data_IF_555425219081
#
_entry.id   IF_555425219081
#
_cell.length_a   1.000
_cell.length_b   1.000
_cell.length_c   1.000
_cell.angle_alpha   90.00
_cell.angle_beta   90.00
_cell.angle_gamma   90.00
#
_symmetry.space_group_name_H-M   'P 1'
#
loop_
_entity.id
_entity.type
_entity.pdbx_description
1 polymer ?
#
# COMPACT_ATOMS: atom_id res chain seq x y z
N UNK A 1 -56.47 -4.83 12.86
CA UNK A 1 -55.73 -4.62 12.44
C UNK A 1 -54.78 -2.70 12.05
N UNK A 2 -55.07 -1.91 12.95
CA UNK A 2 -54.55 -0.96 12.17
C UNK A 2 -53.46 -0.60 11.44
N UNK A 3 -53.65 -0.58 10.32
CA UNK A 3 -52.71 -0.02 9.33
C UNK A 3 -52.66 1.57 9.80
N UNK A 4 -51.17 1.69 10.06
CA UNK A 4 -51.44 3.45 10.50
C UNK A 4 -51.12 4.13 8.81
N UNK A 5 -52.42 5.05 8.85
CA UNK A 5 -52.36 5.91 7.10
C UNK A 5 -51.69 6.77 7.30
N UNK A 6 -50.82 7.34 8.42
CA UNK A 6 -49.91 8.30 8.87
C UNK A 6 -48.38 8.05 7.38
N UNK A 7 -48.25 8.94 6.96
CA UNK A 7 -46.94 9.00 6.45
C UNK A 7 -45.78 8.58 6.55
N UNK A 8 -44.59 7.60 6.62
CA UNK A 8 -43.25 7.77 7.64
C UNK A 8 -42.44 8.74 7.22
N UNK A 9 -42.92 9.80 7.87
CA UNK A 9 -41.82 11.18 7.81
C UNK A 9 -40.25 10.97 7.58
N UNK A 10 -39.83 10.04 8.56
CA UNK A 10 -38.52 9.70 8.85
C UNK A 10 -38.28 9.47 7.50
N UNK A 11 -38.69 8.11 6.76
CA UNK A 11 -38.40 7.21 6.11
C UNK A 11 -38.63 8.26 4.68
N UNK A 12 -39.78 9.05 4.15
CA UNK A 12 -39.51 10.28 3.67
C UNK A 12 -38.45 11.14 3.12
N UNK A 13 -37.99 11.89 4.53
CA UNK A 13 -37.02 12.47 4.52
C UNK A 13 -35.34 11.63 4.16
N UNK A 14 -35.43 10.35 4.61
CA UNK A 14 -34.42 9.99 3.98
C UNK A 14 -33.64 9.39 2.76
N UNK A 15 -35.06 9.38 2.25
CA UNK A 15 -35.75 9.28 0.59
C UNK A 15 -35.51 10.38 -0.21
N UNK A 16 -35.38 11.46 0.55
CA UNK A 16 -35.33 12.50 -0.41
C UNK A 16 -34.08 13.14 -0.50
N UNK A 17 -33.20 12.86 0.95
CA UNK A 17 -32.03 12.88 0.91
C UNK A 17 -31.07 12.36 -0.08
N UNK A 18 -31.48 11.02 -0.06
CA UNK A 18 -31.06 9.74 -1.26
C UNK A 18 -30.47 10.23 -2.35
N UNK A 19 -32.53 11.17 -2.80
CA UNK A 19 -32.41 11.42 -4.34
C UNK A 19 -31.94 12.78 -4.71
N UNK A 20 -31.59 13.56 -3.45
CA UNK A 20 -30.59 14.37 -3.43
C UNK A 20 -29.72 14.78 -3.85
N UNK A 21 -29.02 13.67 -2.96
CA UNK A 21 -27.66 13.18 -3.59
C UNK A 21 -27.11 12.54 -4.56
N UNK A 22 -27.94 11.69 -5.13
CA UNK A 22 -28.07 11.09 -6.33
C UNK A 22 -27.81 12.01 -7.50
N UNK A 23 -29.04 13.02 -7.28
CA UNK A 23 -28.85 14.53 -8.62
C UNK A 23 -27.77 15.32 -8.29
N UNK A 24 -27.57 15.57 -7.43
CA UNK A 24 -25.48 16.37 -7.25
C UNK A 24 -24.77 15.35 -7.74
N UNK A 25 -24.60 14.36 -7.35
CA UNK A 25 -23.96 13.57 -8.47
C UNK A 25 -24.00 13.24 -9.71
N UNK A 26 -25.02 13.96 -10.52
CA UNK A 26 -25.08 13.72 -11.80
C UNK A 26 -25.23 15.08 -12.42
N UNK A 27 -25.07 16.58 -11.60
CA UNK A 27 -25.00 17.47 -11.98
C UNK A 27 -23.67 17.72 -11.95
N UNK A 28 -23.04 17.21 -10.78
CA UNK A 28 -21.43 17.95 -10.43
C UNK A 28 -20.90 16.65 -10.06
N UNK A 29 -20.53 15.94 -11.00
CA UNK A 29 -20.03 14.47 -10.44
C UNK A 29 -18.43 14.70 -9.73
N UNK A 30 -17.59 13.86 -8.92
CA UNK A 30 -16.70 14.03 -8.18
C UNK A 30 -15.10 14.60 -8.97
N UNK A 31 -14.58 15.53 -9.11
CA UNK A 31 -13.22 15.57 -10.41
C UNK A 31 -12.14 15.49 -9.64
N UNK A 32 -11.79 14.51 -8.04
CA UNK A 32 -10.50 14.26 -7.83
C UNK A 32 -9.47 15.30 -7.32
N UNK A 33 -10.33 16.51 -7.03
CA UNK A 33 -9.63 17.62 -6.22
C UNK A 33 -10.10 17.58 -4.34
N UNK A 34 -9.44 18.38 -4.04
CA UNK A 34 -9.21 17.80 -2.09
C UNK A 34 -10.66 18.60 -2.12
N UNK A 35 -11.41 19.16 -3.07
CA UNK A 35 -12.77 19.99 -2.41
C UNK A 35 -13.86 18.95 -3.21
N UNK A 36 -13.97 18.19 -4.33
CA UNK A 36 -14.87 17.18 -4.68
C UNK A 36 -13.92 15.73 -4.59
N UNK A 37 -13.24 15.60 -4.04
CA UNK A 37 -12.95 13.58 -4.24
C UNK A 37 -13.84 13.09 -4.54
N UNK A 38 -13.30 11.90 -5.38
CA UNK A 38 -14.49 10.87 -5.30
C UNK A 38 -13.97 9.47 -4.10
N UNK A 39 -14.66 8.78 -4.59
CA UNK A 39 -14.90 7.87 -3.09
C UNK A 39 -13.59 6.65 -3.92
N UNK A 40 -13.07 6.26 -5.07
CA UNK A 40 -12.12 5.68 -5.36
C UNK A 40 -11.37 6.27 -7.05
N UNK A 41 -10.84 5.66 -7.36
CA UNK A 41 -10.06 6.36 -8.40
C UNK A 41 -11.43 5.56 -10.00
N UNK A 42 -11.99 4.29 -9.24
CA UNK A 42 -12.67 3.47 -10.30
C UNK A 42 -13.76 4.81 -10.24
N UNK A 43 -14.21 5.03 -9.46
CA UNK A 43 -15.76 6.33 -9.40
C UNK A 43 -15.20 7.13 -10.49
N UNK A 44 -13.96 8.16 -10.10
CA UNK A 44 -13.25 9.11 -10.83
C UNK A 44 -12.93 8.76 -12.26
N UNK A 45 -12.62 7.67 -12.65
CA UNK A 45 -12.53 7.07 -14.56
C UNK A 45 -13.79 6.70 -14.84
N UNK A 46 -14.87 6.64 -14.26
CA UNK A 46 -16.49 6.35 -14.74
C UNK A 46 -16.67 7.71 -14.77
N UNK A 47 -16.72 8.69 -13.96
CA UNK A 47 -17.34 10.45 -14.14
C UNK A 47 -16.21 10.85 -15.29
N UNK A 48 -15.42 10.44 -15.57
CA UNK A 48 -14.21 11.29 -16.32
C UNK A 48 -13.37 10.31 -16.89
N UNK A 49 -14.04 9.56 -18.45
CA UNK A 49 -13.10 8.63 -19.00
C UNK A 49 -11.87 9.53 -19.52
N UNK A 50 -12.08 10.53 -19.74
CA UNK A 50 -10.73 10.99 -20.10
C UNK A 50 -9.62 11.87 -20.00
N UNK A 51 -9.96 11.31 -18.07
CA UNK A 51 -8.91 11.38 -17.19
C UNK A 51 -7.54 11.11 -17.78
N UNK A 52 -6.26 11.49 -17.32
CA UNK A 52 -5.23 10.71 -17.61
C UNK A 52 -4.79 9.66 -15.84
N UNK A 53 -4.13 8.85 -16.20
CA UNK A 53 -2.88 9.34 -14.80
C UNK A 53 -2.60 9.62 -14.13
N UNK A 54 -2.12 9.74 -12.66
CA UNK A 54 -1.90 10.60 -12.08
C UNK A 54 -2.09 10.77 -10.53
N UNK A 55 -2.14 11.88 -9.69
CA UNK A 55 -2.32 12.11 -8.48
C UNK A 55 -3.85 12.59 -8.56
N UNK A 56 -4.85 12.36 -7.60
CA UNK A 56 -5.77 12.72 -6.99
C UNK A 56 -6.18 12.47 -5.86
N UNK A 57 -6.99 13.47 -5.54
CA UNK A 57 -7.96 12.90 -3.88
C UNK A 57 -9.41 12.29 -4.36
N UNK A 58 -8.94 11.31 -2.81
CA UNK A 58 -10.30 10.30 -3.01
C UNK A 58 -10.58 10.30 -1.37
N UNK A 59 -12.04 9.72 -1.28
CA UNK A 59 -12.67 10.16 0.22
C UNK A 59 -13.16 8.39 -0.07
N UNK A 60 -12.60 7.29 0.37
CA UNK A 60 -13.51 6.26 0.18
C UNK A 60 -14.62 6.31 1.67
N UNK A 61 -14.25 6.79 2.43
CA UNK A 61 -15.50 6.53 3.66
C UNK A 61 -16.10 7.77 3.47
N UNK A 62 -16.37 8.46 2.69
CA UNK A 62 -17.20 9.76 2.49
C UNK A 62 -17.29 10.69 3.28
N UNK A 63 -18.39 11.65 3.31
CA UNK A 63 -18.66 12.22 4.14
C UNK A 63 -18.27 13.58 4.24
N UNK A 64 -17.19 13.95 5.03
CA UNK A 64 -16.53 15.54 5.38
C UNK A 64 -15.34 14.66 3.87
N UNK A 65 -15.02 15.97 2.86
CA UNK A 65 -13.48 15.70 2.46
C UNK A 65 -12.64 16.45 2.95
N UNK A 66 -12.88 16.64 3.95
CA UNK A 66 -11.81 16.95 4.97
C UNK A 66 -10.49 15.86 5.28
N UNK A 67 -10.92 15.05 5.38
CA UNK A 67 -10.01 13.86 5.42
C UNK A 67 -9.95 12.58 4.04
N UNK A 68 -10.06 13.35 3.22
CA UNK A 68 -9.65 12.59 1.81
C UNK A 68 -8.28 12.50 1.76
N UNK A 69 -7.70 11.65 1.07
CA UNK A 69 -6.90 11.38 1.00
C UNK A 69 -6.07 11.28 -0.39
N UNK A 70 -4.95 11.76 -0.87
CA UNK A 70 -4.16 11.48 -1.85
C UNK A 70 -3.41 10.11 -2.50
N UNK A 71 -3.97 9.56 -3.77
CA UNK A 71 -4.13 8.78 -4.49
C UNK A 71 -3.29 8.43 -5.97
N UNK A 72 -2.43 7.77 -5.75
CA UNK A 72 -1.84 7.70 -8.07
C UNK A 72 -3.50 6.92 -8.32
N UNK A 73 -4.27 7.67 -8.94
CA UNK A 73 -5.12 6.56 -9.95
C UNK A 73 -4.33 6.26 -11.29
N UNK A 74 -4.37 5.09 -11.20
CA UNK A 74 -3.98 4.38 -12.70
C UNK A 74 -5.05 4.17 -13.45
N UNK A 75 -5.25 4.46 -15.06
CA UNK A 75 -6.10 4.15 -15.45
C UNK A 75 -5.55 3.50 -16.67
N UNK A 76 -6.21 2.17 -17.06
CA UNK A 76 -5.74 0.94 -18.05
C UNK A 76 -6.82 0.74 -18.49
N UNK A 77 -7.06 1.74 -19.85
CA UNK A 77 -8.41 1.50 -20.86
C UNK A 77 -9.58 0.98 -20.03
N UNK A 78 -9.71 -0.34 -19.46
CA UNK A 78 -10.90 -1.42 -18.76
C UNK A 78 -11.32 -1.54 -17.30
N UNK A 79 -9.76 -0.66 -16.27
CA UNK A 79 -9.30 -1.22 -15.48
C UNK A 79 -8.95 0.08 -14.53
N UNK A 80 -9.64 0.68 -13.27
CA UNK A 80 -8.69 1.84 -12.39
C UNK A 80 -8.44 1.26 -11.37
N UNK A 81 -7.17 1.55 -11.10
CA UNK A 81 -6.33 0.95 -9.57
C UNK A 81 -6.23 2.76 -8.90
N UNK A 82 -6.61 2.32 -7.69
CA UNK A 82 -6.34 3.36 -5.96
C UNK A 82 -5.06 2.71 -5.48
N UNK A 83 -3.96 3.61 -6.03
CA UNK A 83 -2.73 3.72 -5.92
C UNK A 83 -1.83 4.08 -4.33
N UNK A 84 -1.96 4.01 -3.33
CA UNK A 84 -1.53 4.42 -2.14
C UNK A 84 0.42 4.64 -1.74
N UNK A 85 1.24 5.51 -2.48
CA UNK A 85 2.46 5.58 -1.88
C UNK A 85 2.75 5.87 -0.67
N UNK A 86 3.87 5.34 0.32
CA UNK A 86 4.27 5.11 1.40
C UNK A 86 5.11 6.23 1.10
N UNK A 87 4.80 7.30 2.22
CA UNK A 87 5.78 8.83 2.30
C UNK A 87 7.31 8.31 1.81
N UNK A 88 8.37 7.50 2.77
CA UNK A 88 9.24 6.98 2.52
C UNK A 88 9.53 5.85 2.10
N UNK A 89 9.39 5.36 0.96
CA UNK A 89 9.65 4.29 -0.26
C UNK A 89 10.83 3.56 0.02
N UNK A 90 11.86 4.33 -0.09
CA UNK A 90 13.69 3.82 0.24
C UNK A 90 13.83 3.30 1.42
N UNK A 91 14.37 2.10 1.95
CA UNK A 91 15.19 1.78 2.79
C UNK A 91 16.37 2.07 2.47
N UNK A 92 17.87 2.70 3.51
CA UNK A 92 18.96 3.19 2.96
C UNK A 92 19.75 1.74 2.63
N UNK A 93 20.30 1.53 1.85
CA UNK A 93 21.31 0.39 1.75
C UNK A 93 22.52 0.22 2.65
N UNK A 94 22.28 -0.45 3.03
CA UNK A 94 23.10 -0.80 4.83
C UNK A 94 23.82 -1.83 5.21
N UNK A 95 24.88 -2.37 6.41
CA UNK A 95 24.67 -3.59 6.73
C UNK A 95 23.72 -3.53 8.52
N UNK A 96 22.28 -3.88 7.81
CA UNK A 96 20.96 -3.93 8.96
C UNK A 96 21.68 -5.02 9.84
N UNK A 97 22.71 -5.60 10.06
CA UNK A 97 22.55 -6.88 10.87
C UNK A 97 23.87 -6.59 11.61
N UNK A 98 24.47 -5.82 12.26
CA UNK A 98 26.46 -5.16 12.42
C UNK A 98 26.07 -5.95 13.74
N UNK A 99 25.29 -5.43 14.50
CA UNK A 99 25.22 -5.18 16.21
C UNK A 99 24.01 -6.90 16.90
N UNK A 100 23.91 -7.73 15.53
CA UNK A 100 22.73 -8.83 16.15
C UNK A 100 24.00 -9.74 17.03
N UNK A 101 23.69 -9.45 18.07
CA UNK A 101 24.40 -10.44 19.41
C UNK A 101 23.72 -12.17 18.93
N UNK A 102 24.55 -12.79 19.23
CA UNK A 102 24.67 -14.27 18.78
C UNK A 102 23.67 -15.14 18.99
N UNK A 103 22.25 -14.59 19.19
CA UNK A 103 20.82 -15.35 19.16
C UNK A 103 19.90 -15.12 17.19
N UNK A 104 20.25 -16.10 17.09
CA UNK A 104 19.19 -16.78 16.01
C UNK A 104 18.21 -15.79 15.90
N UNK A 105 17.83 -14.49 15.81
CA UNK A 105 16.57 -14.48 15.51
C UNK A 105 16.20 -13.02 14.45
N UNK A 106 14.91 -12.61 14.50
CA UNK A 106 14.39 -12.03 13.60
C UNK A 106 14.20 -9.71 13.83
N UNK A 107 15.23 -9.26 13.06
CA UNK A 107 15.40 -8.24 13.57
C UNK A 107 14.76 -6.87 12.74
N UNK A 108 13.88 -6.23 12.98
CA UNK A 108 12.89 -5.47 12.69
C UNK A 108 13.90 -4.34 12.35
N UNK A 109 13.75 -3.99 11.01
CA UNK A 109 14.98 -2.99 10.38
C UNK A 109 14.35 -1.38 11.19
N UNK A 110 13.17 -1.40 11.48
CA UNK A 110 12.48 -0.20 11.91
C UNK A 110 13.14 0.47 13.37
N UNK A 111 13.55 -0.99 14.40
CA UNK A 111 14.11 -0.85 15.71
C UNK A 111 15.65 -0.45 15.12
N UNK A 112 16.09 -0.57 14.31
CA UNK A 112 17.90 -0.40 14.11
C UNK A 112 17.78 1.11 14.02
N UNK A 113 19.31 1.35 13.81
CA UNK A 113 19.44 3.07 13.81
C UNK A 113 19.11 3.54 11.80
N UNK A 114 18.84 4.40 11.74
CA UNK A 114 18.26 5.25 10.84
C UNK A 114 17.18 4.04 10.07
N UNK A 115 16.36 3.25 11.25
CA UNK A 115 15.16 2.64 10.57
C UNK A 115 13.74 3.25 10.66
N UNK A 116 12.79 2.59 10.28
CA UNK A 116 11.09 3.58 9.98
C UNK A 116 10.62 2.18 9.56
N UNK A 117 9.40 2.30 10.10
CA UNK A 117 8.12 1.92 9.22
C UNK A 117 7.34 2.56 8.25
N UNK A 118 6.96 1.96 7.61
CA UNK A 118 6.12 2.27 6.55
C UNK A 118 5.06 3.18 6.81
N UNK A 119 5.45 4.29 6.38
CA UNK A 119 3.37 5.22 6.57
C UNK A 119 3.08 5.77 5.15
N UNK A 120 2.04 5.32 5.08
CA UNK A 120 0.86 5.95 3.88
C UNK A 120 0.07 7.24 4.08
N UNK A 121 0.63 8.00 3.71
CA UNK A 121 0.01 9.58 3.94
C UNK A 121 -1.67 9.41 3.73
N UNK A 122 -2.61 9.86 4.34
CA UNK A 122 -4.23 10.17 4.87
C UNK A 122 -4.79 8.51 4.74
N UNK A 123 -3.64 7.30 4.39
CA UNK A 123 -4.57 5.73 4.86
C UNK A 123 -4.72 5.48 6.11
N UNK A 124 -5.54 6.29 6.97
CA UNK A 124 -5.94 5.65 8.39
C UNK A 124 -6.50 3.94 8.75
N UNK A 125 -7.53 4.04 9.45
CA UNK A 125 -7.66 2.52 9.55
C UNK A 125 -8.96 2.94 9.09
N UNK A 126 -10.02 4.17 9.26
CA UNK A 126 -11.31 3.82 8.51
C UNK A 126 -11.13 4.05 6.90
N UNK A 127 -10.46 4.98 6.76
CA UNK A 127 -9.97 4.74 5.05
C UNK A 127 -9.33 3.73 4.57
N UNK A 128 -8.79 2.45 4.97
CA UNK A 128 -8.39 2.00 4.76
C UNK A 128 -9.42 0.71 4.67
N UNK A 129 -10.64 0.11 5.60
CA UNK A 129 -11.22 0.08 5.65
C UNK A 129 -12.96 -0.19 4.71
N UNK A 130 -12.66 1.34 4.36
CA UNK A 130 -13.80 1.64 3.17
C UNK A 130 -13.18 1.27 1.42
N UNK A 131 -11.84 1.53 1.73
CA UNK A 131 -11.16 1.37 0.22
C UNK A 131 -10.90 -0.15 0.36
N UNK A 132 -11.20 -0.90 1.00
CA UNK A 132 -10.91 -2.24 1.24
C UNK A 132 -12.36 -2.90 0.62
N UNK A 133 -13.23 -2.17 1.14
CA UNK A 133 -14.74 -2.51 1.32
C UNK A 133 -15.40 -2.56 -0.07
N UNK A 134 -14.69 -1.11 -0.87
CA UNK A 134 -15.02 -0.84 -2.59
C UNK A 134 -13.93 -1.64 -3.47
N UNK A 135 -13.08 -2.57 -3.19
CA UNK A 135 -12.01 -3.27 -3.80
C UNK A 135 -12.43 -4.72 -3.72
N UNK A 136 -11.80 -5.55 -4.99
CA UNK A 136 -12.11 -7.16 -4.77
C UNK A 136 -10.64 -7.39 -4.70
N UNK A 137 -9.53 -6.71 -4.90
CA UNK A 137 -8.08 -6.94 -5.09
C UNK A 137 -7.35 -6.08 -4.54
N UNK A 138 -6.40 -6.06 -3.79
CA UNK A 138 -4.82 -5.97 -3.14
C UNK A 138 -4.09 -5.91 -3.57
N UNK A 139 -2.67 -5.09 -4.45
CA UNK A 139 -1.17 -5.84 -5.02
C UNK A 139 0.02 -5.05 -4.24
N UNK A 140 0.50 -5.65 -3.87
CA UNK A 140 1.96 -4.63 -3.58
C UNK A 140 3.31 -5.65 -3.57
N UNK A 141 4.41 -4.73 -4.67
CA UNK A 141 5.35 -4.74 -4.67
C UNK A 141 6.93 -4.47 -3.72
N UNK A 142 7.63 -5.25 -3.71
CA UNK A 142 8.98 -4.83 -2.65
C UNK A 142 9.79 -5.16 -2.95
N UNK A 143 11.26 -4.47 -3.53
CA UNK A 143 12.10 -4.94 -4.17
C UNK A 143 13.45 -4.74 -3.34
N UNK A 144 14.22 -5.95 -3.10
CA UNK A 144 15.24 -6.27 -2.16
C UNK A 144 16.42 -5.91 -3.26
N UNK A 145 17.06 -4.65 -2.63
CA UNK A 145 18.56 -4.76 -3.74
C UNK A 145 20.12 -5.03 -2.84
N UNK A 146 20.58 -5.19 -3.44
CA UNK A 146 21.97 -5.55 -2.93
C UNK A 146 22.79 -3.85 -2.94
N UNK A 147 23.92 -3.81 -2.78
CA UNK A 147 24.84 -2.59 -2.42
C UNK A 147 25.74 -2.94 -3.82
N UNK A 148 25.36 -2.10 -4.75
CA UNK A 148 26.60 -1.51 -6.04
C UNK A 148 28.00 -2.49 -6.28
N UNK A 149 28.27 -3.41 -7.13
CA UNK A 149 29.28 -4.43 -6.88
C UNK A 149 29.21 -5.68 -6.15
N UNK A 150 28.16 -5.32 -5.52
CA UNK A 150 27.31 -6.87 -5.08
C UNK A 150 26.28 -7.50 -6.42
N UNK A 151 25.83 -8.55 -5.51
CA UNK A 151 24.81 -9.57 -6.51
C UNK A 151 23.82 -10.55 -5.42
N UNK A 152 23.05 -10.82 -6.08
CA UNK A 152 22.58 -11.92 -5.11
C UNK A 152 22.81 -13.52 -5.35
N UNK A 153 23.26 -13.88 -4.09
CA UNK A 153 24.03 -15.46 -4.19
C UNK A 153 22.83 -16.34 -3.62
N UNK A 154 23.46 -17.68 -3.82
CA UNK A 154 22.66 -18.56 -3.33
C UNK A 154 22.05 -19.16 -2.28
N UNK A 155 22.52 -18.28 -0.87
CA UNK A 155 22.61 -18.94 0.48
C UNK A 155 21.29 -18.09 0.50
N UNK A 156 20.17 -18.78 1.01
CA UNK A 156 19.07 -18.28 1.42
C UNK A 156 18.91 -17.40 2.60
N UNK A 157 18.08 -17.04 3.06
CA UNK A 157 17.84 -16.64 4.26
C UNK A 157 16.44 -15.52 4.89
N UNK A 158 15.63 -16.10 5.84
CA UNK A 158 14.60 -15.83 6.13
C UNK A 158 14.38 -14.35 6.28
N UNK A 159 12.82 -14.06 5.52
CA UNK A 159 12.57 -12.55 6.08
C UNK A 159 10.62 -12.34 6.52
N UNK A 160 10.76 -11.21 7.03
CA UNK A 160 9.19 -11.08 7.44
C UNK A 160 8.80 -9.74 7.01
N UNK A 161 7.72 -9.71 6.44
CA UNK A 161 7.01 -8.31 5.87
C UNK A 161 5.70 -7.96 7.11
N UNK A 162 5.69 -7.25 7.95
CA UNK A 162 4.57 -7.04 8.36
C UNK A 162 3.71 -6.17 7.81
N UNK A 163 2.41 -6.82 8.03
CA UNK A 163 1.52 -6.18 7.37
C UNK A 163 0.47 -4.94 8.28
N UNK A 164 -0.67 -4.67 7.61
CA UNK A 164 -0.89 -3.29 8.00
C UNK A 164 -1.95 -3.58 9.36
N UNK A 165 -2.48 -5.12 9.81
CA UNK A 165 -3.03 -5.64 11.04
C UNK A 165 -2.10 -5.21 11.66
N UNK A 166 -0.32 -5.16 12.08
CA UNK A 166 0.62 -4.64 12.64
C UNK A 166 0.51 -6.41 13.33
N UNK A 167 0.19 -7.57 13.42
CA UNK A 167 -0.39 -8.90 14.08
C UNK A 167 0.44 -9.67 13.02
N UNK A 168 0.21 -9.44 12.05
CA UNK A 168 0.72 -11.00 11.45
C UNK A 168 1.96 -10.51 10.06
N UNK A 169 2.65 -11.40 9.93
CA UNK A 169 3.68 -11.32 8.56
C UNK A 169 3.94 -11.90 7.29
N UNK A 170 4.39 -11.77 6.42
CA UNK A 170 4.48 -12.15 5.21
C UNK A 170 6.07 -13.06 5.79
N UNK A 171 6.13 -14.41 5.16
CA UNK A 171 7.33 -15.11 4.90
C UNK A 171 7.97 -15.02 3.91
N UNK A 172 9.07 -14.79 4.03
CA UNK A 172 9.87 -14.76 2.40
C UNK A 172 11.00 -15.30 2.85
N UNK A 173 12.27 -15.55 1.74
CA UNK A 173 13.60 -15.91 1.76
C UNK A 173 13.98 -15.31 0.87
N UNK A 174 15.29 -14.28 1.08
CA UNK A 174 16.19 -13.84 0.34
C UNK A 174 17.14 -13.89 0.71
N UNK A 175 17.54 -14.29 -0.68
CA UNK A 175 19.66 -14.50 -1.48
C UNK A 175 20.12 -13.25 -0.77
N UNK A 176 21.46 -13.86 -0.26
CA UNK A 176 22.16 -13.05 0.39
C UNK A 176 22.70 -12.19 -0.45
N UNK A 177 23.54 -11.20 -0.30
CA UNK A 177 24.49 -10.35 -1.07
C UNK A 177 25.92 -10.56 -1.08
N UNK A 178 26.43 -11.36 -2.28
CA UNK A 178 27.55 -11.76 -2.57
C UNK A 178 28.51 -10.77 -2.90
N UNK A 179 29.99 -10.32 -3.21
CA UNK A 179 30.40 -9.61 -4.12
C UNK A 179 30.38 -9.86 -5.89
N UNK A 180 29.76 -9.06 -6.57
CA UNK A 180 29.70 -9.35 -8.39
C UNK A 180 31.23 -9.34 -8.60
N UNK A 181 32.16 -10.60 -8.73
CA UNK A 181 32.93 -10.80 -9.92
C UNK A 181 32.96 -10.30 -11.33
N UNK A 182 33.90 -10.05 -12.01
CA UNK A 182 33.90 -8.99 -13.27
C UNK A 182 33.13 -10.27 -13.99
N UNK A 183 33.54 -11.59 -13.71
CA UNK A 183 32.95 -12.41 -14.74
C UNK A 183 31.61 -12.71 -14.76
N UNK A 184 30.95 -12.78 -13.89
CA UNK A 184 29.34 -13.21 -14.03
C UNK A 184 28.37 -11.97 -13.73
N UNK A 185 28.21 -11.45 -14.32
CA UNK A 185 27.74 -10.26 -15.02
C UNK A 185 26.09 -10.81 -15.43
N UNK A 186 25.53 -12.04 -15.32
CA UNK A 186 24.45 -12.48 -15.59
C UNK A 186 23.09 -12.48 -14.45
N UNK A 187 24.01 -12.62 -13.15
CA UNK A 187 23.08 -12.75 -11.72
C UNK A 187 22.74 -11.49 -11.70
N UNK A 188 21.14 -11.21 -11.10
CA UNK A 188 20.04 -10.27 -11.05
C UNK A 188 20.74 -9.23 -9.41
N UNK A 189 21.14 -8.30 -9.37
CA UNK A 189 21.12 -7.60 -8.07
C UNK A 189 20.47 -7.28 -7.18
N UNK A 190 18.97 -7.43 -7.52
CA UNK A 190 17.41 -7.25 -6.93
C UNK A 190 16.79 -8.54 -7.31
N UNK A 191 15.57 -8.76 -6.33
CA UNK A 191 14.38 -9.42 -6.35
C UNK A 191 13.28 -8.93 -5.76
N UNK A 192 12.05 -9.38 -5.99
CA UNK A 192 11.44 -8.70 -6.28
C UNK A 192 9.73 -9.76 -5.49
N UNK A 193 9.45 -9.24 -4.36
CA UNK A 193 8.13 -9.63 -3.66
C UNK A 193 7.09 -9.06 -4.21
N UNK A 194 6.03 -9.80 -4.91
CA UNK A 194 4.83 -9.53 -5.00
C UNK A 194 3.97 -10.16 -4.12
N UNK A 195 2.81 -9.23 -3.48
CA UNK A 195 1.91 -9.98 -2.53
C UNK A 195 0.50 -9.41 -2.96
N UNK A 196 -0.38 -10.28 -2.84
CA UNK A 196 -1.76 -9.94 -3.16
C UNK A 196 -2.36 -10.49 -1.99
N UNK A 197 -3.38 -9.59 -1.15
CA UNK A 197 -3.93 -9.64 0.02
C UNK A 197 -4.48 -8.36 0.41
N UNK A 198 -6.04 -8.51 0.14
CA UNK A 198 -6.88 -7.11 0.35
C UNK A 198 -7.09 -6.30 2.10
N UNK A 199 -7.01 -7.58 2.80
CA UNK A 199 -7.12 -7.30 3.90
C UNK A 199 -5.81 -7.31 4.80
N UNK A 200 -4.73 -7.89 4.28
CA UNK A 200 -3.65 -7.66 5.02
C UNK A 200 -2.34 -6.56 4.81
N UNK A 201 -2.55 -6.34 3.49
CA UNK A 201 -1.75 -4.96 2.77
C UNK A 201 -2.16 -3.43 3.22
N UNK A 202 -1.26 -2.39 3.34
CA UNK A 202 0.15 -2.49 3.16
C UNK A 202 1.16 -3.24 4.24
N UNK A 203 2.26 -3.42 3.34
CA UNK A 203 3.36 -3.94 4.69
C UNK A 203 3.97 -2.43 5.27
N UNK A 204 4.12 -2.67 6.62
CA UNK A 204 4.17 -1.42 7.09
C UNK A 204 5.89 -1.91 8.30
N UNK A 205 6.45 -2.69 7.33
CA UNK A 205 8.01 -3.04 8.17
C UNK A 205 8.49 -4.55 7.51
N UNK A 206 10.09 -4.44 7.63
CA UNK A 206 10.30 -5.53 7.30
C UNK A 206 11.31 -6.08 8.16
N UNK A 207 11.49 -7.54 8.93
CA UNK A 207 12.74 -7.93 9.38
C UNK A 207 13.30 -9.07 8.79
N UNK A 208 14.37 -9.11 9.12
CA UNK A 208 15.24 -10.10 8.28
C UNK A 208 16.22 -11.01 9.37
N UNK A 209 16.27 -12.10 8.96
CA UNK A 209 16.26 -13.09 10.27
C UNK A 209 17.99 -13.03 10.41
N UNK A 210 18.72 -12.60 11.52
CA UNK A 210 20.01 -12.19 11.97
C UNK A 210 20.58 -13.80 12.13
N UNK A 211 21.40 -14.14 11.55
CA UNK A 211 22.34 -15.58 11.79
C UNK A 211 24.12 -15.07 11.97
N UNK A 212 24.67 -14.87 12.28
CA UNK A 212 26.08 -14.52 12.67
C UNK A 212 26.89 -13.69 12.15
N UNK A 213 28.21 -12.81 11.91
CA UNK A 213 28.90 -11.64 11.68
C UNK A 213 28.87 -11.55 10.17
N UNK A 214 27.88 -11.59 9.64
CA UNK A 214 27.43 -11.51 7.82
C UNK A 214 27.19 -9.99 8.21
N UNK A 215 28.29 -9.40 7.61
CA UNK A 215 28.12 -7.94 7.13
C UNK A 215 28.17 -7.64 5.53
N UNK A 216 26.76 -7.81 5.26
CA UNK A 216 26.53 -7.61 3.98
C UNK A 216 25.19 -6.52 4.19
N UNK A 217 25.59 -5.16 3.23
CA UNK A 217 24.87 -4.37 2.70
C UNK A 217 24.04 -4.43 2.07
N UNK A 218 22.62 -3.87 2.01
CA UNK A 218 21.33 -4.18 1.32
C UNK A 218 19.66 -3.07 1.79
N UNK A 219 19.49 -2.88 0.92
CA UNK A 219 18.36 -2.08 1.02
C UNK A 219 17.42 -2.75 0.61
N UNK A 220 15.94 -2.14 0.99
CA UNK A 220 14.50 -2.70 0.49
C UNK A 220 14.10 -1.03 -0.14
N UNK A 221 13.15 -1.56 -1.45
CA UNK A 221 12.50 -0.76 -1.66
C UNK A 221 10.91 -0.87 -1.64
N UNK A 222 9.84 -0.13 -0.67
CA UNK A 222 8.06 -0.61 -0.93
C UNK A 222 7.85 0.43 -1.93
N UNK A 223 6.93 -0.43 -2.88
CA UNK A 223 6.25 -0.23 -3.94
C UNK A 223 5.03 0.41 -3.59
N UNK A 224 3.92 1.36 -4.23
CA UNK A 224 2.85 1.37 -3.48
C UNK A 224 1.75 0.20 -3.94
N UNK A 225 1.08 0.25 -2.50
CA UNK A 225 -0.33 -0.61 -2.59
C UNK A 225 -1.51 -0.08 -3.37
N UNK A 226 -1.59 -1.12 -4.32
CA UNK A 226 -2.83 -1.03 -5.02
C UNK A 226 -4.24 -1.46 -5.46
N UNK A 227 -5.20 -0.52 -4.95
CA UNK A 227 -6.40 -1.32 -4.51
C UNK A 227 -7.40 -1.38 -6.10
N UNK A 228 -8.18 -2.48 -6.88
CA UNK A 228 -8.88 -2.70 -7.80
C UNK A 228 -10.08 -3.19 -7.79
#
# INVERSE_FOLDING_TARGET
MYLSDKPNYPLIQTLLDSLHQDLRLLVDPPDGSKEHPATTCLELWLCHPDYTSGMYYIDPNQGSPADALLAYCNFSGTAAHTCLHPRDAQMPTKAWLMDSETNSSFQWLSKQEQGFQFYYPGANVVQMRFLRLQSWRAVQKITYTCHPGHRLGHTDREVKFLTDTRRQSYLGALSDCIPGEEVDSLEPRESVFEFEDLNLLPVRDVAVFGSGNVTREFGFTIGPVCFS
#
